data_IF_682303162901
#
_entry.id   IF_682303162901
#
_cell.length_a   1.000
_cell.length_b   1.000
_cell.length_c   1.000
_cell.angle_alpha   90.00
_cell.angle_beta   90.00
_cell.angle_gamma   90.00
#
_symmetry.space_group_name_H-M   'P 1'
#
loop_
_entity.id
_entity.type
_entity.pdbx_description
1 polymer ?
#
# COMPACT_ATOMS: atom_id res chain seq x y z
N UNK A 1 -25.06 -21.69 -4.92
CA UNK A 1 -23.85 -22.07 -4.16
C UNK A 1 -23.30 -20.92 -4.29
N UNK A 2 -23.02 -20.48 -3.26
CA UNK A 2 -22.25 -18.73 -2.65
C UNK A 2 -20.35 -19.55 -3.07
N UNK A 3 -19.94 -19.42 -4.28
CA UNK A 3 -18.59 -19.68 -4.31
C UNK A 3 -17.98 -19.29 -3.14
N UNK A 4 -16.85 -20.23 -2.33
CA UNK A 4 -16.32 -19.85 -1.38
C UNK A 4 -15.16 -18.97 -1.83
N UNK A 5 -14.53 -18.01 -0.88
CA UNK A 5 -13.43 -17.08 -1.38
C UNK A 5 -12.01 -17.79 -1.51
N UNK A 6 -11.62 -17.12 -1.85
CA UNK A 6 -10.21 -17.32 -3.10
C UNK A 6 -9.16 -18.68 -1.71
N UNK A 7 -9.14 -17.85 -0.72
CA UNK A 7 -8.66 -18.44 0.48
C UNK A 7 -9.09 -18.93 1.15
N UNK A 8 -10.43 -19.49 1.46
CA UNK A 8 -11.24 -19.90 1.93
C UNK A 8 -10.43 -20.84 2.54
N UNK A 9 -9.77 -21.43 3.74
CA UNK A 9 -9.24 -23.00 4.20
C UNK A 9 -8.09 -22.51 4.37
N UNK A 10 -7.50 -21.43 3.91
CA UNK A 10 -6.32 -21.10 4.47
C UNK A 10 -6.09 -19.83 6.05
N UNK A 11 -5.05 -20.78 6.67
CA UNK A 11 -4.83 -20.11 8.39
C UNK A 11 -3.57 -19.09 7.80
N UNK A 12 -3.69 -17.67 8.51
CA UNK A 12 -2.66 -17.10 8.68
C UNK A 12 -1.97 -16.71 9.89
N UNK A 13 -1.37 -16.89 10.56
CA UNK A 13 -1.12 -16.19 11.87
C UNK A 13 0.01 -15.08 11.51
N UNK A 14 -0.21 -13.94 11.90
CA UNK A 14 0.10 -12.49 12.13
C UNK A 14 0.60 -11.92 13.22
N UNK A 15 1.62 -12.07 13.42
CA UNK A 15 2.71 -11.49 14.31
C UNK A 15 3.01 -10.12 13.94
N UNK A 16 2.85 -9.42 12.67
CA UNK A 16 3.83 -8.46 12.48
C UNK A 16 2.68 -7.56 13.15
N UNK A 17 3.02 -5.91 13.19
CA UNK A 17 2.80 -4.60 13.77
C UNK A 17 3.16 -3.32 12.58
N UNK A 18 2.42 -2.52 12.91
CA UNK A 18 2.37 -1.34 12.06
C UNK A 18 1.42 -1.49 11.24
N UNK A 19 2.15 -1.00 9.90
CA UNK A 19 1.50 -1.08 8.72
C UNK A 19 1.93 -1.96 7.82
N UNK A 20 2.78 -2.47 7.00
CA UNK A 20 3.47 -3.62 5.68
C UNK A 20 2.73 -4.92 6.03
N UNK A 21 2.98 -5.81 7.23
CA UNK A 21 3.17 -6.81 7.65
C UNK A 21 1.30 -6.77 7.54
N UNK A 22 0.96 -6.29 8.29
CA UNK A 22 -0.66 -5.96 8.68
C UNK A 22 -1.61 -5.69 7.67
N UNK A 23 -1.05 -4.80 6.83
CA UNK A 23 -1.63 -4.47 5.24
C UNK A 23 -1.52 -5.70 4.45
N UNK A 24 -0.68 -6.69 4.10
CA UNK A 24 -0.42 -7.90 3.67
C UNK A 24 -1.32 -8.98 4.34
N UNK A 25 -1.83 -8.65 5.74
CA UNK A 25 -2.08 -10.06 6.16
C UNK A 25 -4.07 -9.52 6.35
N UNK A 26 -4.42 -8.19 6.03
CA UNK A 26 -5.36 -8.10 5.72
C UNK A 26 -6.19 -8.16 4.59
N UNK A 27 -5.09 -8.35 3.46
CA UNK A 27 -5.33 -8.57 1.99
C UNK A 27 -5.84 -10.04 2.19
N UNK A 28 -5.20 -10.63 2.47
CA UNK A 28 -5.25 -12.33 2.54
C UNK A 28 -6.75 -12.32 3.60
N UNK A 29 -7.30 -11.89 4.73
CA UNK A 29 -8.06 -11.67 5.47
C UNK A 29 -9.40 -11.32 4.71
N UNK A 30 -8.92 -10.10 3.52
CA UNK A 30 -10.28 -10.03 2.70
C UNK A 30 -10.55 -11.05 1.54
N UNK A 31 -9.27 -11.81 1.17
CA UNK A 31 -9.93 -12.88 0.23
C UNK A 31 -10.14 -14.45 0.64
N UNK A 32 -10.40 -14.35 1.60
CA UNK A 32 -10.99 -15.52 2.77
C UNK A 32 -9.91 -16.43 4.05
N UNK A 33 -8.92 -15.73 4.00
CA UNK A 33 -7.96 -16.66 4.95
C UNK A 33 -8.53 -16.30 6.51
N UNK A 34 -8.29 -17.22 7.07
CA UNK A 34 -8.48 -17.02 8.51
C UNK A 34 -7.55 -16.43 9.23
N UNK A 35 -7.36 -14.95 9.32
CA UNK A 35 -6.31 -14.56 9.84
C UNK A 35 -6.35 -14.04 11.11
N UNK A 36 -5.22 -14.55 11.84
CA UNK A 36 -5.25 -14.47 13.54
C UNK A 36 -4.23 -13.62 13.87
N UNK A 37 -4.00 -12.34 14.53
CA UNK A 37 -3.57 -10.98 14.70
C UNK A 37 -3.02 -11.13 16.20
N UNK A 38 -1.44 -11.64 16.29
CA UNK A 38 -1.25 -12.20 17.54
C UNK A 38 -0.40 -11.05 17.81
N UNK A 39 -1.35 -10.02 19.13
CA UNK A 39 -0.48 -8.87 19.36
C UNK A 39 -0.15 -9.49 21.40
N UNK A 40 1.25 -8.74 21.25
CA UNK A 40 1.53 -8.79 23.54
C UNK A 40 0.87 -8.06 23.58
N UNK A 41 0.96 -8.05 25.18
CA UNK A 41 0.18 -7.48 26.17
C UNK A 41 -0.70 -6.17 26.02
N UNK A 42 0.53 -5.18 25.72
CA UNK A 42 0.53 -3.62 25.20
C UNK A 42 -0.48 -3.76 24.06
N UNK A 43 -0.37 -4.29 23.35
CA UNK A 43 -1.39 -4.17 21.84
C UNK A 43 0.17 -4.19 21.31
N UNK A 44 -0.40 -3.76 19.59
CA UNK A 44 0.26 -3.24 18.38
C UNK A 44 0.13 -1.57 19.23
N UNK A 45 1.25 -0.78 18.50
CA UNK A 45 1.70 0.24 18.61
C UNK A 45 0.73 1.28 18.30
N UNK A 46 0.37 0.76 17.18
CA UNK A 46 -0.79 2.02 16.43
C UNK A 46 -2.12 2.06 16.75
N UNK A 47 -2.37 1.32 17.96
CA UNK A 47 -3.70 0.98 19.45
C UNK A 47 -3.89 2.52 19.88
N UNK A 48 -2.43 3.20 20.05
CA UNK A 48 -2.30 4.83 20.75
C UNK A 48 -2.05 5.49 19.36
N UNK A 49 -2.42 5.02 18.47
CA UNK A 49 -1.84 6.33 17.60
C UNK A 49 -3.03 6.91 17.07
N UNK A 50 -3.82 7.51 17.91
CA UNK A 50 -4.96 8.57 17.34
C UNK A 50 -4.14 9.98 18.47
N UNK A 51 -5.43 10.80 18.01
CA UNK A 51 -6.78 10.49 17.63
C UNK A 51 -6.62 11.02 15.98
N UNK A 52 -7.61 10.08 15.49
CA UNK A 52 -9.07 10.04 15.70
C UNK A 52 -9.06 8.70 15.79
N UNK A 53 -10.05 8.00 17.26
CA UNK A 53 -10.24 6.87 17.61
C UNK A 53 -11.57 6.04 16.69
N UNK A 54 -11.85 5.15 16.73
CA UNK A 54 -13.51 4.69 16.76
C UNK A 54 -14.19 4.39 17.79
N UNK A 55 -14.91 4.70 18.59
CA UNK A 55 -15.40 5.37 19.85
C UNK A 55 -14.47 5.38 21.07
N UNK A 56 -14.81 5.07 22.06
CA UNK A 56 -13.49 5.22 22.79
C UNK A 56 -12.63 5.16 22.71
N UNK A 57 -11.37 6.23 23.10
CA UNK A 57 -10.04 5.82 23.25
C UNK A 57 -9.14 4.85 23.72
N UNK A 58 -9.88 4.61 24.78
CA UNK A 58 -9.67 3.66 25.88
C UNK A 58 -9.64 1.93 25.34
N UNK A 59 -10.47 1.71 24.35
CA UNK A 59 -11.06 0.43 23.56
C UNK A 59 -9.64 0.52 22.65
N UNK A 60 -8.99 1.35 22.17
CA UNK A 60 -7.50 1.14 21.59
C UNK A 60 -7.60 0.64 19.88
N UNK A 61 -9.05 1.25 19.60
CA UNK A 61 -9.30 1.28 18.03
C UNK A 61 -9.11 2.70 17.51
N UNK A 62 -7.32 3.11 17.35
CA UNK A 62 -7.56 4.11 16.84
C UNK A 62 -7.61 4.58 14.92
N UNK A 63 -7.87 4.82 14.37
CA UNK A 63 -7.66 5.00 12.76
C UNK A 63 -6.98 3.90 12.04
N UNK A 64 -5.73 5.04 12.49
CA UNK A 64 -4.42 4.27 11.88
C UNK A 64 -4.93 2.49 11.84
N UNK A 65 -4.99 1.68 13.26
CA UNK A 65 -5.25 0.43 13.52
C UNK A 65 -6.19 0.01 12.73
N UNK A 66 -7.42 0.80 12.80
CA UNK A 66 -8.74 0.02 12.00
C UNK A 66 -8.49 0.20 10.30
N UNK A 67 -7.55 0.90 9.76
CA UNK A 67 -7.14 1.03 8.25
C UNK A 67 -6.62 -0.28 7.93
N UNK A 68 -6.20 -1.23 8.74
CA UNK A 68 -5.39 -2.41 8.21
C UNK A 68 -5.48 -3.28 9.07
N UNK A 69 -6.53 -3.93 9.53
CA UNK A 69 -7.07 -5.17 10.36
C UNK A 69 -8.42 -5.58 10.37
N UNK A 70 -9.20 -4.96 9.24
CA UNK A 70 -10.19 -5.21 9.26
C UNK A 70 -10.30 -6.86 8.78
N UNK A 71 -11.82 -7.75 9.21
CA UNK A 71 -11.33 -9.15 8.63
C UNK A 71 -10.14 -9.94 9.43
N UNK A 72 -9.80 -9.48 10.48
CA UNK A 72 -8.96 -10.89 11.50
C UNK A 72 -9.49 -10.98 12.83
N UNK A 73 -8.95 -12.30 13.19
CA UNK A 73 -9.42 -12.57 14.44
C UNK A 73 -8.34 -12.00 15.02
N UNK A 74 -8.48 -11.09 16.64
CA UNK A 74 -6.88 -10.44 17.76
C UNK A 74 -7.19 -11.33 18.63
N UNK A 75 -5.86 -12.02 18.92
CA UNK A 75 -5.38 -12.79 20.02
C UNK A 75 -4.50 -11.85 20.95
N UNK A 76 -4.05 -12.43 22.21
CA UNK A 76 -3.17 -11.63 22.89
C UNK A 76 -2.21 -12.80 23.37
N UNK A 77 -1.20 -12.59 23.42
CA UNK A 77 0.20 -13.67 23.75
C UNK A 77 1.57 -12.96 23.83
N UNK A 78 2.16 -13.24 25.11
CA UNK A 78 3.50 -12.59 25.17
C UNK A 78 4.68 -13.44 24.99
N UNK A 79 4.88 -13.08 23.81
CA UNK A 79 5.86 -14.30 22.72
C UNK A 79 7.56 -14.01 23.99
N UNK A 80 7.09 -13.21 24.63
CA UNK A 80 8.25 -13.11 25.65
C UNK A 80 8.74 -14.29 26.47
N UNK A 81 7.61 -14.78 26.83
CA UNK A 81 7.81 -15.76 28.00
C UNK A 81 7.19 -17.09 27.01
N UNK A 82 7.91 -18.40 27.86
CA UNK A 82 8.01 -19.91 27.26
C UNK A 82 6.64 -20.30 27.47
N UNK A 83 5.58 -20.01 27.94
CA UNK A 83 3.97 -20.32 27.98
C UNK A 83 3.24 -19.69 25.96
N UNK A 84 3.58 -18.08 26.06
CA UNK A 84 3.80 -17.31 25.05
C UNK A 84 3.79 -18.37 23.73
N UNK A 85 5.13 -18.27 23.76
CA UNK A 85 5.67 -19.19 22.55
C UNK A 85 5.26 -20.62 22.07
N UNK A 86 5.44 -20.90 23.29
CA UNK A 86 4.47 -22.90 23.29
C UNK A 86 3.08 -22.69 22.35
N UNK A 87 2.27 -21.58 23.30
CA UNK A 87 0.89 -21.11 22.47
C UNK A 87 1.30 -20.57 21.28
N UNK A 88 2.25 -20.05 20.32
CA UNK A 88 1.89 -19.69 19.13
C UNK A 88 2.55 -20.80 18.77
N UNK A 89 3.49 -22.27 18.55
CA UNK A 89 3.97 -22.90 18.21
C UNK A 89 3.07 -24.11 17.72
N UNK A 90 1.89 -23.96 18.67
CA UNK A 90 0.73 -24.91 19.04
C UNK A 90 -0.08 -24.33 17.58
N UNK A 91 -0.24 -23.21 17.67
CA UNK A 91 -0.78 -22.09 16.55
C UNK A 91 -0.32 -22.58 15.01
N UNK A 92 0.94 -22.11 15.13
CA UNK A 92 1.77 -23.22 13.51
C UNK A 92 1.76 -23.98 13.17
N UNK A 93 1.06 -24.55 14.16
CA UNK A 93 1.19 -26.53 13.52
C UNK A 93 -0.18 -26.58 12.31
N UNK A 94 -0.88 -25.99 12.88
CA UNK A 94 -1.93 -25.98 11.24
C UNK A 94 -2.19 -24.76 10.69
N UNK A 95 -0.80 -23.56 10.74
CA UNK A 95 -0.83 -22.65 10.07
C UNK A 95 -0.45 -22.97 8.73
N UNK A 96 -0.93 -22.23 7.70
CA UNK A 96 0.12 -22.04 5.72
C UNK A 96 0.64 -21.13 6.03
N UNK A 97 0.52 -20.08 6.39
CA UNK A 97 1.46 -18.84 6.38
C UNK A 97 1.74 -17.80 7.97
N UNK A 98 2.72 -17.82 8.21
CA UNK A 98 3.22 -17.42 9.22
C UNK A 98 3.77 -15.46 8.91
N UNK A 99 3.87 -14.37 8.93
CA UNK A 99 4.10 -12.78 8.86
C UNK A 99 4.51 -12.15 10.07
N UNK A 100 5.72 -11.75 9.74
CA UNK A 100 6.35 -10.99 11.30
C UNK A 100 7.10 -9.86 10.03
N UNK A 101 7.04 -8.54 10.95
CA UNK A 101 8.19 -7.31 10.52
C UNK A 101 9.62 -7.31 11.74
N UNK A 102 9.62 -8.30 12.87
CA UNK A 102 10.60 -8.05 13.44
C UNK A 102 11.93 -8.05 12.97
N UNK A 103 13.13 -7.13 13.38
CA UNK A 103 14.11 -7.55 12.68
C UNK A 103 14.82 -8.60 13.58
N UNK A 104 15.72 -9.21 12.67
CA UNK A 104 16.41 -10.63 12.86
C UNK A 104 16.30 -10.94 14.21
N UNK A 105 17.57 -9.77 15.09
CA UNK A 105 17.52 -10.05 16.41
C UNK A 105 16.42 -10.31 17.50
N UNK A 106 15.55 -9.22 16.83
CA UNK A 106 14.18 -8.92 17.59
C UNK A 106 13.26 -10.71 17.25
N UNK A 107 13.14 -11.10 16.37
CA UNK A 107 12.66 -11.93 15.61
C UNK A 107 13.17 -13.27 16.42
N UNK A 108 14.99 -13.53 16.18
CA UNK A 108 15.80 -14.83 17.24
C UNK A 108 15.01 -14.35 18.72
N UNK A 109 14.87 -13.62 19.40
CA UNK A 109 14.24 -13.28 20.97
C UNK A 109 12.87 -13.86 21.28
N UNK A 110 12.28 -13.73 20.27
CA UNK A 110 10.64 -14.27 20.07
C UNK A 110 10.49 -15.54 19.33
N UNK A 111 11.59 -16.26 19.36
CA UNK A 111 11.07 -18.13 18.58
C UNK A 111 10.61 -18.20 17.24
N UNK A 112 10.77 -16.77 16.83
CA UNK A 112 10.63 -16.69 15.16
C UNK A 112 11.66 -16.49 14.27
N UNK A 113 12.81 -17.50 14.66
CA UNK A 113 14.36 -17.67 13.86
C UNK A 113 13.50 -18.54 12.79
N UNK A 114 13.83 -17.89 11.61
CA UNK A 114 13.38 -19.05 9.94
C UNK A 114 14.15 -20.23 10.16
N UNK A 115 14.92 -20.48 10.77
CA UNK A 115 15.62 -21.92 10.48
C UNK A 115 15.30 -22.66 11.50
N UNK A 116 14.57 -22.20 12.68
CA UNK A 116 14.32 -23.01 13.86
C UNK A 116 12.99 -23.21 13.30
N UNK A 117 11.93 -22.34 12.88
CA UNK A 117 10.80 -22.58 12.38
C UNK A 117 10.69 -23.82 11.13
N UNK A 118 11.60 -23.27 10.05
CA UNK A 118 11.39 -24.46 9.07
C UNK A 118 11.66 -25.76 9.71
N UNK A 119 12.65 -25.80 10.73
CA UNK A 119 12.70 -27.00 11.00
C UNK A 119 11.38 -27.89 11.92
N UNK A 120 10.89 -27.00 12.40
CA UNK A 120 9.27 -27.41 12.99
C UNK A 120 8.33 -27.52 12.84
N UNK A 121 8.26 -26.80 11.92
CA UNK A 121 7.20 -26.32 10.82
C UNK A 121 7.22 -26.61 9.14
N UNK A 122 7.88 -27.38 8.77
CA UNK A 122 8.32 -27.47 7.24
C UNK A 122 7.60 -27.11 6.37
N UNK A 123 6.19 -27.05 6.39
CA UNK A 123 4.75 -27.40 5.58
C UNK A 123 4.55 -25.27 5.44
N UNK A 124 5.16 -25.05 6.71
CA UNK A 124 4.67 -23.02 6.74
C UNK A 124 5.21 -22.66 6.03
N UNK A 125 4.47 -21.26 5.70
CA UNK A 125 5.34 -20.72 4.38
C UNK A 125 5.90 -19.25 5.77
N UNK A 126 7.11 -18.81 5.71
CA UNK A 126 7.80 -18.08 6.40
C UNK A 126 7.51 -16.52 5.60
N UNK A 127 6.63 -15.60 5.93
CA UNK A 127 6.83 -14.54 5.14
C UNK A 127 7.36 -13.13 5.88
N UNK A 128 8.51 -12.42 5.84
CA UNK A 128 8.84 -11.21 6.46
C UNK A 128 8.76 -9.84 5.43
N UNK A 129 8.80 -8.78 6.74
CA UNK A 129 9.17 -7.82 5.65
C UNK A 129 10.12 -6.79 6.78
N UNK A 130 11.30 -6.00 6.08
CA UNK A 130 12.30 -5.44 6.94
C UNK A 130 12.80 -4.61 6.70
N UNK A 131 13.26 -3.63 7.15
CA UNK A 131 13.97 -2.16 6.54
C UNK A 131 14.91 -2.30 5.73
N UNK A 132 16.47 -2.99 6.08
CA UNK A 132 17.21 -3.06 5.36
C UNK A 132 17.82 -4.27 4.96
N UNK A 133 18.23 -4.63 4.19
CA UNK A 133 18.47 -6.19 3.40
C UNK A 133 19.75 -5.93 3.81
N UNK A 134 20.80 -7.55 3.97
CA UNK A 134 22.27 -8.09 4.04
C UNK A 134 22.85 -7.51 5.45
N UNK A 135 23.58 -7.26 5.76
CA UNK A 135 24.42 -6.72 6.91
C UNK A 135 23.52 -5.77 7.82
N UNK A 136 22.80 -5.02 7.07
CA UNK A 136 21.85 -3.53 7.63
C UNK A 136 20.76 -3.98 8.61
N UNK A 137 20.69 -5.85 8.23
CA UNK A 137 18.95 -5.96 8.74
C UNK A 137 18.37 -5.60 9.93
N UNK A 138 19.63 -5.61 10.64
CA UNK A 138 18.87 -5.21 11.97
C UNK A 138 18.65 -3.50 12.60
N UNK A 139 19.35 -2.59 11.29
CA UNK A 139 18.75 -1.60 12.02
C UNK A 139 17.66 -1.05 12.18
N UNK A 140 17.34 -0.38 12.68
CA UNK A 140 15.64 0.53 12.82
C UNK A 140 15.71 0.71 11.59
N UNK A 141 13.86 0.71 11.03
CA UNK A 141 13.71 1.54 9.66
C UNK A 141 12.04 2.03 9.94
N UNK A 142 11.36 2.88 9.32
CA UNK A 142 10.42 2.91 9.26
C UNK A 142 10.33 3.40 7.58
N UNK A 143 8.73 3.50 7.02
CA UNK A 143 8.63 3.89 5.91
C UNK A 143 9.50 5.17 5.41
N UNK A 144 9.38 6.64 7.01
CA UNK A 144 9.88 7.62 6.33
C UNK A 144 11.26 7.23 6.33
N UNK A 145 11.87 6.78 6.65
CA UNK A 145 13.79 6.37 6.55
C UNK A 145 13.70 5.34 5.22
N UNK A 146 13.08 4.99 5.01
CA UNK A 146 13.27 4.20 3.91
C UNK A 146 12.99 4.71 2.87
N UNK A 147 12.19 5.75 2.37
CA UNK A 147 11.52 6.35 1.34
C UNK A 147 12.79 7.51 0.97
N UNK A 148 13.49 8.16 2.20
CA UNK A 148 15.11 9.15 1.91
C UNK A 148 16.31 8.07 1.62
N UNK A 149 16.26 7.05 2.14
CA UNK A 149 17.37 6.16 1.65
C UNK A 149 17.33 5.65 0.32
N UNK A 150 15.79 4.97 0.06
CA UNK A 150 15.40 4.95 -1.59
C UNK A 150 15.96 5.84 -2.41
N UNK A 151 15.70 6.83 -2.22
CA UNK A 151 15.93 7.84 -3.32
C UNK A 151 14.75 8.60 -3.84
N UNK A 152 13.80 7.59 -2.97
CA UNK A 152 12.30 8.54 -3.33
C UNK A 152 11.99 9.84 -3.26
N UNK A 153 12.34 10.36 -1.85
CA UNK A 153 12.40 11.41 -1.45
C UNK A 153 13.25 12.62 -2.50
N UNK A 154 14.22 12.56 -2.90
CA UNK A 154 15.31 13.28 -3.76
C UNK A 154 14.45 13.60 -4.68
N UNK A 155 13.54 12.59 -5.49
CA UNK A 155 12.76 12.56 -6.73
C UNK A 155 11.17 13.31 -6.48
N UNK A 156 11.08 13.67 -5.45
CA UNK A 156 10.09 14.11 -4.67
C UNK A 156 9.55 15.32 -4.54
N UNK A 157 8.88 16.71 -4.93
CA UNK A 157 9.16 17.71 -4.09
C UNK A 157 9.34 19.02 -5.32
N UNK A 158 9.06 20.00 -4.88
CA UNK A 158 9.25 21.43 -6.15
C UNK A 158 10.37 21.16 -6.76
N UNK A 159 11.11 21.38 -8.02
CA UNK A 159 12.27 21.42 -8.80
C UNK A 159 13.39 21.86 -7.86
N UNK A 160 13.28 23.16 -6.95
CA UNK A 160 14.05 23.65 -6.25
C UNK A 160 13.50 23.91 -4.73
N UNK A 161 12.63 23.13 -4.52
CA UNK A 161 12.00 22.76 -3.03
C UNK A 161 13.17 21.89 -2.29
N UNK A 162 12.86 21.76 -1.24
CA UNK A 162 13.81 20.43 -0.42
C UNK A 162 12.75 18.99 -0.74
N UNK A 163 13.51 17.99 -0.76
CA UNK A 163 13.44 16.63 -0.98
C UNK A 163 12.16 16.59 0.61
N UNK A 164 11.35 15.60 -0.32
CA UNK A 164 9.70 15.71 0.61
C UNK A 164 9.03 13.94 0.36
N UNK A 165 8.50 13.85 1.90
CA UNK A 165 8.07 12.15 1.28
C UNK A 165 6.75 12.18 0.51
N UNK A 166 5.92 11.16 0.56
CA UNK A 166 4.92 10.67 0.20
C UNK A 166 3.92 11.19 1.23
N UNK A 167 3.11 11.52 0.72
CA UNK A 167 1.71 11.91 1.88
C UNK A 167 1.14 10.59 2.55
N UNK A 168 1.53 9.57 2.15
CA UNK A 168 1.42 8.19 2.63
C UNK A 168 2.54 7.47 3.07
N UNK A 169 2.42 6.41 3.78
CA UNK A 169 3.44 5.74 4.23
C UNK A 169 3.55 4.49 2.65
N UNK A 170 4.20 5.34 1.62
CA UNK A 170 3.97 4.50 0.43
C UNK A 170 4.77 2.96 0.38
N UNK A 171 5.95 3.07 0.81
CA UNK A 171 7.05 1.74 0.95
C UNK A 171 6.27 0.85 1.40
N UNK A 172 5.26 1.04 2.67
CA UNK A 172 5.08 0.07 3.67
C UNK A 172 4.15 -0.77 2.80
N UNK A 173 3.30 0.00 2.09
CA UNK A 173 2.54 -0.59 1.40
C UNK A 173 2.85 -1.03 -0.06
N UNK A 174 3.40 -1.16 -0.48
CA UNK A 174 4.40 -1.53 -1.47
C UNK A 174 5.13 -2.86 -1.05
N UNK A 175 5.92 -2.49 0.16
CA UNK A 175 6.69 -3.99 0.55
C UNK A 175 5.76 -4.76 1.24
N UNK A 176 4.46 -4.33 2.02
CA UNK A 176 3.59 -5.55 1.91
C UNK A 176 2.47 -6.04 1.11
N UNK A 177 2.54 -5.24 -0.63
CA UNK A 177 1.34 -5.86 -1.32
C UNK A 177 2.63 -6.71 -1.86
N UNK A 178 4.11 -6.29 -2.43
CA UNK A 178 5.60 -7.43 -2.66
C UNK A 178 5.37 -8.87 -2.02
N UNK A 179 5.15 -8.66 -0.51
CA UNK A 179 5.07 -9.84 0.40
C UNK A 179 4.05 -10.53 0.41
N UNK A 180 2.73 -10.06 -0.19
CA UNK A 180 1.72 -10.59 -0.36
C UNK A 180 1.51 -11.59 -1.34
N UNK A 181 1.87 -10.75 -2.45
CA UNK A 181 2.26 -11.77 -3.66
C UNK A 181 3.14 -12.26 -3.84
N UNK A 182 4.09 -12.50 -3.02
CA UNK A 182 5.01 -13.90 -2.41
C UNK A 182 5.02 -14.82 -1.95
N UNK A 183 4.19 -14.45 -1.14
CA UNK A 183 3.20 -15.63 -0.22
C UNK A 183 2.24 -16.16 -0.63
N UNK A 184 1.62 -15.31 -1.52
CA UNK A 184 0.66 -16.31 -2.58
C UNK A 184 1.33 -17.38 -3.89
N UNK A 185 2.04 -16.93 -3.75
CA UNK A 185 3.45 -17.29 -4.77
C UNK A 185 3.96 -19.11 -4.44
N UNK A 186 4.14 -18.86 -2.94
CA UNK A 186 4.61 -20.07 -1.98
C UNK A 186 3.35 -20.63 -2.49
N UNK A 187 2.16 -20.22 -2.01
CA UNK A 187 0.84 -21.12 -1.82
C UNK A 187 0.86 -21.89 -2.72
N UNK A 188 0.07 -21.40 -3.63
CA UNK A 188 0.58 -22.02 -5.48
C UNK A 188 1.49 -22.90 -5.68
N UNK A 189 3.05 -22.60 -5.09
CA UNK A 189 3.87 -23.69 -5.67
C UNK A 189 3.98 -25.05 -4.69
N UNK A 190 3.09 -24.93 -3.76
CA UNK A 190 3.36 -25.65 -2.42
C UNK A 190 3.47 -27.46 -2.84
N UNK A 191 2.32 -27.34 -3.24
CA UNK A 191 2.43 -29.11 -4.00
C UNK A 191 3.18 -29.54 -4.48
N UNK A 192 4.21 -28.45 -5.18
CA UNK A 192 5.39 -28.63 -6.07
C UNK A 192 6.85 -28.70 -5.21
N UNK A 193 7.01 -28.36 -4.17
CA UNK A 193 7.95 -29.01 -2.68
C UNK A 193 8.64 -26.80 -2.95
N UNK A 194 7.64 -26.08 -3.43
CA UNK A 194 8.18 -24.49 -3.84
C UNK A 194 8.70 -24.15 -2.72
N UNK A 195 9.33 -22.51 -2.09
CA UNK A 195 10.20 -22.06 -1.35
C UNK A 195 9.39 -21.65 -0.49
N UNK A 196 9.39 -22.05 0.38
CA UNK A 196 8.39 -21.62 1.77
C UNK A 196 9.24 -20.36 2.79
N UNK A 197 10.03 -19.74 2.04
CA UNK A 197 10.78 -18.32 2.68
C UNK A 197 10.44 -17.03 1.37
N UNK A 198 9.84 -16.23 2.63
CA UNK A 198 9.60 -15.15 1.67
C UNK A 198 10.26 -13.54 2.39
N UNK A 199 11.08 -13.06 1.84
CA UNK A 199 11.32 -11.79 2.26
C UNK A 199 11.40 -10.33 1.80
N UNK A 200 10.60 -9.19 1.80
CA UNK A 200 10.82 -8.23 1.36
C UNK A 200 11.83 -7.10 2.14
N UNK A 201 12.21 -6.22 1.69
CA UNK A 201 13.07 -5.14 2.85
C UNK A 201 12.40 -3.34 1.79
N UNK A 202 12.28 -2.81 3.02
CA UNK A 202 11.63 -1.27 2.57
C UNK A 202 12.21 -0.78 1.73
N UNK A 203 13.54 -0.73 2.08
CA UNK A 203 14.40 -0.09 0.86
C UNK A 203 14.93 -0.79 0.13
N UNK A 204 14.64 -1.80 -0.60
CA UNK A 204 14.75 -2.56 -1.72
C UNK A 204 13.47 -2.18 -2.26
N UNK A 205 12.19 -2.39 -1.75
CA UNK A 205 11.09 -1.95 -2.31
C UNK A 205 10.57 -0.71 -2.96
N UNK A 206 11.34 0.42 -1.83
CA UNK A 206 11.75 1.58 -2.74
C UNK A 206 12.58 2.18 -3.49
N UNK A 207 13.50 0.91 -4.18
CA UNK A 207 14.43 0.95 -5.23
C UNK A 207 13.63 0.44 -6.04
N UNK A 208 13.26 -0.11 -6.13
CA UNK A 208 12.27 -0.83 -6.95
C UNK A 208 11.05 0.05 -7.92
N UNK A 209 10.47 0.77 -7.00
CA UNK A 209 9.66 1.50 -7.19
C UNK A 209 9.84 2.52 -8.07
N UNK A 210 10.72 3.15 -8.18
CA UNK A 210 11.82 4.32 -9.04
C UNK A 210 11.30 4.13 -10.39
N UNK A 211 11.18 2.65 -11.34
CA UNK A 211 10.56 2.31 -12.10
C UNK A 211 11.42 3.19 -13.40
N UNK A 212 10.52 4.14 -14.35
CA UNK A 212 11.48 5.04 -14.79
C UNK A 212 12.22 5.44 -14.57
N UNK A 213 12.64 6.27 -13.48
CA UNK A 213 13.15 7.45 -12.68
C UNK A 213 14.68 6.72 -12.87
N UNK A 214 14.70 5.12 -12.30
CA UNK A 214 15.65 4.42 -12.19
C UNK A 214 16.29 4.22 -13.00
N UNK A 215 15.34 4.21 -14.02
CA UNK A 215 15.63 3.60 -15.48
C UNK A 215 16.61 5.01 -16.24
N UNK A 216 16.00 5.92 -16.03
CA UNK A 216 16.74 7.28 -16.57
C UNK A 216 18.03 7.30 -16.04
N UNK A 217 18.27 6.78 -14.60
CA UNK A 217 19.84 6.80 -13.91
C UNK A 217 20.27 5.60 -14.55
N UNK A 218 20.10 4.83 -14.22
CA UNK A 218 20.69 4.02 -15.34
C UNK A 218 21.57 3.70 -16.52
N UNK A 219 20.55 5.06 -17.51
CA UNK A 219 20.72 5.52 -18.65
C UNK A 219 21.91 6.02 -18.96
N UNK A 220 22.05 6.77 -17.49
CA UNK A 220 23.33 7.87 -17.54
C UNK A 220 22.23 9.52 -17.45
N UNK A 221 21.09 9.49 -17.25
CA UNK A 221 20.76 10.42 -17.17
C UNK A 221 20.21 10.73 -15.46
N UNK A 222 20.37 11.30 -14.76
CA UNK A 222 20.31 11.79 -13.57
C UNK A 222 19.05 12.49 -13.55
N UNK A 223 18.35 11.57 -12.57
CA UNK A 223 17.13 12.24 -12.20
C UNK A 223 16.71 13.42 -11.02
N UNK A 224 15.54 14.49 -11.50
CA UNK A 224 16.04 15.61 -10.51
C UNK A 224 13.83 15.57 -9.96
N UNK A 225 13.90 17.07 -9.20
CA UNK A 225 12.28 16.55 -8.28
C UNK A 225 11.77 17.52 -9.74
N UNK A 226 10.61 17.43 -10.38
CA UNK A 226 9.86 17.57 -11.15
C UNK A 226 8.42 18.41 -10.92
N UNK A 227 8.49 18.82 -9.94
CA UNK A 227 7.05 19.02 -8.56
C UNK A 227 5.63 17.72 -9.50
N UNK A 228 5.03 18.47 -10.05
CA UNK A 228 4.03 17.90 -10.46
C UNK A 228 4.16 16.86 -11.84
N UNK A 229 5.09 17.09 -12.57
CA UNK A 229 5.73 16.89 -14.06
C UNK A 229 6.11 15.72 -14.39
N UNK A 230 5.76 15.35 -15.33
CA UNK A 230 6.73 14.01 -16.11
C UNK A 230 8.25 14.07 -16.12
N UNK A 231 8.86 13.80 -15.95
CA UNK A 231 10.12 13.38 -16.72
C UNK A 231 10.75 13.35 -18.10
N UNK A 232 9.46 11.93 -19.01
CA UNK A 232 9.89 12.11 -20.31
C UNK A 232 8.55 12.06 -20.73
N UNK A 233 7.36 12.40 -20.54
CA UNK A 233 6.00 12.62 -21.36
C UNK A 233 5.78 14.21 -21.06
N UNK A 234 5.03 15.29 -21.68
CA UNK A 234 4.77 16.43 -21.53
C UNK A 234 3.80 17.36 -22.50
N UNK A 235 2.54 17.86 -22.37
CA UNK A 235 2.04 17.72 -20.72
C UNK A 235 2.05 16.60 -20.14
N UNK A 236 2.21 16.23 -18.99
CA UNK A 236 1.62 15.36 -17.87
C UNK A 236 2.03 15.82 -16.33
N UNK A 237 1.22 16.85 -15.89
CA UNK A 237 1.27 17.33 -14.66
C UNK A 237 -0.49 17.97 -14.38
N UNK A 238 -0.05 19.34 -13.28
CA UNK A 238 -1.14 19.64 -12.54
C UNK A 238 -1.28 21.53 -13.03
N UNK A 239 -2.27 21.75 -13.68
CA UNK A 239 -2.47 23.31 -13.78
C UNK A 239 -4.13 23.70 -13.01
N UNK A 240 -3.67 25.01 -12.82
CA UNK A 240 -4.17 25.99 -12.29
C UNK A 240 -5.22 26.09 -13.08
N UNK A 241 -6.92 26.14 -12.77
CA UNK A 241 -8.19 26.47 -13.92
C UNK A 241 -8.69 27.71 -12.94
N UNK A 242 -9.42 28.25 -13.14
CA UNK A 242 -10.08 29.21 -12.43
C UNK A 242 -10.59 29.18 -11.07
N UNK A 243 -10.99 28.19 -11.12
CA UNK A 243 -11.81 27.38 -9.63
C UNK A 243 -11.06 26.56 -9.06
N UNK A 244 -9.92 26.26 -9.09
CA UNK A 244 -9.26 24.52 -8.93
C UNK A 244 -7.98 24.05 -9.78
N UNK A 245 -7.78 23.26 -8.99
CA UNK A 245 -6.74 22.53 -9.76
C UNK A 245 -7.27 21.32 -10.54
N UNK A 246 -6.14 20.84 -11.35
CA UNK A 246 -6.65 20.17 -12.23
C UNK A 246 -5.21 18.97 -12.84
N UNK A 247 -5.35 17.89 -13.50
CA UNK A 247 -4.41 17.04 -13.64
C UNK A 247 -4.80 16.85 -15.24
N UNK A 248 -3.94 17.15 -16.24
CA UNK A 248 -3.59 17.17 -18.19
C UNK A 248 -2.67 15.67 -18.21
N UNK A 249 -3.18 14.89 -18.60
CA UNK A 249 -1.84 13.81 -18.77
C UNK A 249 -2.08 13.43 -20.09
N UNK A 250 -1.16 13.97 -21.62
CA UNK A 250 -0.96 13.60 -22.95
C UNK A 250 0.06 12.50 -23.13
N UNK A 251 -0.38 11.18 -23.48
CA UNK A 251 0.22 10.20 -23.76
C UNK A 251 1.04 10.51 -25.10
N UNK A 252 0.42 10.68 -25.89
CA UNK A 252 0.75 10.71 -27.16
C UNK A 252 0.22 12.12 -28.41
N UNK A 253 1.24 12.50 -29.50
CA UNK A 253 1.17 13.47 -30.62
C UNK A 253 -0.18 13.85 -31.02
N UNK A 254 -0.94 12.72 -30.90
CA UNK A 254 -2.22 12.78 -31.04
C UNK A 254 -3.43 13.38 -30.44
N UNK A 255 -3.12 13.31 -28.64
CA UNK A 255 -3.80 13.46 -27.73
C UNK A 255 -3.40 15.05 -27.76
N UNK A 256 -1.83 15.26 -27.45
CA UNK A 256 -1.49 16.88 -27.78
C UNK A 256 -2.37 17.54 -28.67
N UNK A 257 -2.74 17.64 -30.17
CA UNK A 257 -3.43 17.78 -30.64
C UNK A 257 -4.80 18.12 -30.23
N UNK A 258 -5.54 17.42 -29.59
CA UNK A 258 -7.08 17.39 -29.62
C UNK A 258 -6.72 18.12 -28.26
N UNK A 259 -5.79 18.27 -27.33
CA UNK A 259 -5.80 19.24 -26.29
C UNK A 259 -5.31 20.77 -26.93
N UNK A 260 -5.11 21.20 -27.83
CA UNK A 260 -5.06 22.06 -28.38
C UNK A 260 -6.07 22.62 -28.79
N UNK A 261 -6.77 22.02 -29.78
CA UNK A 261 -8.42 22.02 -30.85
C UNK A 261 -9.16 22.64 -29.10
N UNK A 262 -9.27 21.45 -27.80
CA UNK A 262 -10.27 22.34 -27.21
C UNK A 262 -10.07 23.49 -26.18
N UNK A 263 -8.33 23.87 -26.14
CA UNK A 263 -7.91 25.19 -25.36
C UNK A 263 -7.97 25.80 -26.33
N UNK A 264 -8.50 25.69 -27.93
CA UNK A 264 -8.49 26.64 -28.53
C UNK A 264 -7.23 27.30 -29.41
N UNK A 265 -5.94 26.82 -29.13
CA UNK A 265 -4.66 27.12 -29.64
C UNK A 265 -4.22 26.59 -30.26
N UNK A 266 -3.31 27.51 -31.32
CA UNK A 266 -2.85 27.13 -32.90
C UNK A 266 -1.63 25.82 -32.51
N UNK A 267 -1.65 25.01 -33.46
CA UNK A 267 -0.85 24.30 -33.23
C UNK A 267 1.14 24.69 -33.84
N UNK A 268 1.67 24.11 -32.93
CA UNK A 268 3.19 25.67 -32.88
C UNK A 268 4.25 24.18 -33.18
N UNK A 269 4.83 24.12 -34.24
CA UNK A 269 6.01 23.25 -34.62
C UNK A 269 7.18 23.06 -33.44
N UNK A 270 6.80 24.02 -33.05
CA UNK A 270 8.52 23.64 -31.68
C UNK A 270 7.77 23.12 -30.64
N UNK A 271 6.36 22.41 -30.55
CA UNK A 271 5.84 21.06 -29.83
C UNK A 271 5.57 20.11 -30.47
N UNK A 272 5.92 19.85 -31.81
CA UNK A 272 4.82 18.92 -32.42
C UNK A 272 5.01 17.41 -31.96
N UNK A 273 6.15 17.48 -31.60
CA UNK A 273 6.52 15.67 -30.54
C UNK A 273 6.97 15.44 -29.25
N UNK A 274 6.54 14.74 -28.62
CA UNK A 274 6.80 14.55 -27.03
C UNK A 274 8.14 14.39 -26.70
N UNK A 275 9.58 14.59 -27.62
CA UNK A 275 10.46 15.26 -27.42
C UNK A 275 10.86 16.24 -27.18
N UNK A 276 10.47 17.39 -28.28
CA UNK A 276 10.29 18.27 -28.55
C UNK A 276 9.50 19.65 -27.23
N UNK A 277 8.44 18.73 -26.86
CA UNK A 277 7.56 19.53 -25.47
C UNK A 277 8.52 19.25 -24.32
N UNK A 278 9.22 17.93 -24.43
CA UNK A 278 10.17 17.68 -23.22
C UNK A 278 10.90 18.20 -22.91
N UNK A 279 11.81 18.90 -23.95
CA UNK A 279 13.09 19.66 -24.20
C UNK A 279 12.39 21.27 -23.67
N UNK A 280 11.35 21.49 -24.11
CA UNK A 280 10.47 23.23 -24.12
C UNK A 280 9.47 22.91 -23.06
N UNK A 281 9.33 22.04 -21.78
CA UNK A 281 8.99 21.84 -21.13
C UNK A 281 8.86 23.16 -20.24
N UNK A 282 9.16 23.76 -19.80
CA UNK A 282 9.40 25.20 -19.14
C UNK A 282 9.03 26.56 -19.98
N UNK A 283 8.93 26.31 -21.12
CA UNK A 283 7.90 27.23 -22.26
C UNK A 283 6.83 26.71 -22.73
N UNK A 284 6.61 25.19 -22.67
CA UNK A 284 5.25 24.61 -22.81
C UNK A 284 3.94 25.16 -21.64
N UNK A 285 4.51 24.73 -20.55
CA UNK A 285 3.72 24.86 -18.94
C UNK A 285 3.44 26.30 -19.12
N UNK A 286 3.47 27.27 -18.94
CA UNK A 286 3.22 28.65 -18.73
C UNK A 286 2.12 28.42 -20.19
N UNK A 287 2.69 28.64 -21.37
CA UNK A 287 1.93 28.92 -22.39
C UNK A 287 0.08 27.76 -22.57
N UNK A 288 0.74 26.79 -21.82
CA UNK A 288 -0.90 26.29 -21.80
C UNK A 288 -1.97 26.36 -20.13
N UNK A 289 -0.98 26.61 -19.68
CA UNK A 289 -1.57 27.05 -18.16
C UNK A 289 -2.22 28.70 -18.29
N UNK A 290 -1.54 29.58 -18.73
CA UNK A 290 -2.24 31.06 -19.75
C UNK A 290 -3.78 30.39 -20.30
N UNK A 291 -4.24 29.35 -21.08
CA UNK A 291 -4.91 28.67 -21.50
C UNK A 291 -6.24 28.10 -21.05
N UNK A 292 -5.88 27.20 -19.86
CA UNK A 292 -5.92 26.49 -18.81
C UNK A 292 -6.87 27.75 -17.87
N UNK A 293 -6.19 28.47 -17.07
CA UNK A 293 -7.10 29.43 -16.72
C UNK A 293 -8.48 30.21 -16.70
N UNK A 294 -8.24 30.15 -17.99
CA UNK A 294 -9.47 30.60 -18.51
C UNK A 294 -11.19 29.94 -18.24
N UNK A 295 -10.58 28.80 -18.00
CA UNK A 295 -11.85 28.01 -18.03
C UNK A 295 -11.87 27.59 -16.90
N UNK A 296 -13.75 27.27 -16.12
CA UNK A 296 -14.03 25.98 -15.51
C UNK A 296 -13.30 24.95 -15.22
N UNK A 297 -13.32 24.30 -13.81
CA UNK A 297 -12.17 23.02 -13.64
C UNK A 297 -13.18 22.00 -14.27
N UNK A 298 -13.77 21.91 -13.98
CA UNK A 298 -15.16 20.83 -14.15
C UNK A 298 -15.41 21.40 -15.78
N UNK A 299 -15.86 22.48 -16.51
CA UNK A 299 -16.10 22.05 -17.42
C UNK A 299 -14.70 21.79 -18.60
N UNK A 300 -13.33 22.33 -18.23
CA UNK A 300 -12.70 21.84 -18.94
C UNK A 300 -12.28 20.52 -18.78
N UNK A 301 -12.40 19.89 -17.72
CA UNK A 301 -12.33 18.07 -17.48
C UNK A 301 -13.26 17.51 -18.63
N UNK A 302 -14.86 18.09 -18.50
CA UNK A 302 -15.73 17.18 -19.73
C UNK A 302 -15.16 17.34 -20.99
N UNK A 303 -14.58 18.46 -21.52
CA UNK A 303 -14.53 18.84 -22.87
C UNK A 303 -13.27 18.20 -23.30
N UNK A 304 -12.16 18.00 -22.46
CA UNK A 304 -11.18 17.20 -22.47
C UNK A 304 -11.50 15.61 -22.60
N UNK A 305 -12.29 15.58 -21.84
CA UNK A 305 -12.88 13.46 -21.70
C UNK A 305 -13.38 13.22 -22.90
N UNK A 306 -14.55 14.71 -22.83
CA UNK A 306 -15.03 14.27 -24.72
C UNK A 306 -14.00 14.42 -25.44
N UNK A 307 -13.15 15.03 -25.65
CA UNK A 307 -12.15 14.87 -26.92
C UNK A 307 -11.01 13.63 -26.49
N UNK A 308 -11.29 12.40 -25.71
CA UNK A 308 -10.31 11.58 -25.24
C UNK A 308 -8.56 12.66 -24.88
N UNK A 309 -9.12 12.67 -23.93
CA UNK A 309 -7.30 13.50 -23.45
C UNK A 309 -7.57 13.25 -22.01
N UNK A 310 -7.12 12.56 -21.28
CA UNK A 310 -7.33 11.91 -20.10
C UNK A 310 -6.83 13.65 -19.00
N UNK A 311 -8.10 13.78 -18.76
CA UNK A 311 -7.78 14.99 -17.26
C UNK A 311 -8.84 14.66 -16.32
N UNK A 312 -8.35 15.33 -15.18
CA UNK A 312 -9.05 15.39 -13.60
C UNK A 312 -9.16 16.21 -12.67
N UNK A 313 -9.39 16.29 -11.96
CA UNK A 313 -9.24 17.29 -10.92
C UNK A 313 -8.41 16.66 -9.90
N UNK A 314 -7.96 17.67 -8.91
CA UNK A 314 -7.32 17.49 -7.85
C UNK A 314 -8.44 17.62 -6.80
N UNK A 315 -8.63 16.40 -6.88
CA UNK A 315 -9.50 16.31 -5.26
C UNK A 315 -8.60 16.21 -4.16
N UNK A 316 -9.44 16.61 -3.13
CA UNK A 316 -9.09 16.48 -1.79
C UNK A 316 -10.24 15.01 -1.12
N UNK A 317 -9.32 14.14 0.01
CA UNK A 317 -9.75 13.52 0.36
C UNK A 317 -11.50 13.34 0.66
N UNK A 318 -11.56 14.44 1.22
CA UNK A 318 -13.49 14.23 1.05
C UNK A 318 -14.25 14.60 -0.04
N UNK A 319 -13.74 14.94 -0.84
CA UNK A 319 -14.30 14.71 -2.64
C UNK A 319 -13.80 13.54 -3.14
N UNK A 320 -12.98 13.17 -2.95
CA UNK A 320 -12.66 11.77 -3.39
C UNK A 320 -13.36 10.43 -2.65
N UNK A 321 -14.02 10.74 -1.77
CA UNK A 321 -14.91 9.44 -0.92
C UNK A 321 -16.33 10.00 -1.08
N UNK A 322 -16.36 10.91 -1.76
CA UNK A 322 -17.61 11.17 -1.69
C UNK A 322 -17.99 11.48 -3.63
N UNK A 323 -17.08 10.97 -4.64
CA UNK A 323 -17.30 10.51 -6.03
C UNK A 323 -17.64 8.86 -5.62
N UNK A 324 -16.91 8.61 -4.53
CA UNK A 324 -17.20 6.99 -4.99
C UNK A 324 -18.68 6.44 -5.24
N UNK A 325 -18.75 5.39 -5.81
CA UNK A 325 -20.02 5.05 -5.61
C UNK A 325 -20.97 4.38 -4.46
N UNK A 326 -21.78 5.15 -4.24
CA UNK A 326 -22.95 4.71 -3.11
C UNK A 326 -22.62 3.61 -2.24
N UNK A 327 -22.17 3.70 -1.11
CA UNK A 327 -22.30 2.56 -0.47
C UNK A 327 -21.16 1.93 -0.82
N UNK A 328 -19.83 2.45 -1.02
CA UNK A 328 -18.78 1.89 -1.08
C UNK A 328 -18.21 2.07 0.09
N UNK A 329 -17.59 2.74 0.90
CA UNK A 329 -17.82 2.43 2.45
C UNK A 329 -18.35 2.12 3.13
N UNK A 330 -18.05 0.80 3.63
CA UNK A 330 -18.97 -0.06 4.54
C UNK A 330 -19.08 0.15 6.04
N UNK A 331 -19.91 0.08 6.50
CA UNK A 331 -19.83 0.13 8.32
C UNK A 331 -20.36 -1.28 8.68
N UNK A 332 -19.45 -2.02 9.27
CA UNK A 332 -19.76 -2.83 10.43
C UNK A 332 -19.39 -2.39 11.80
N UNK A 333 -20.17 -2.82 13.02
CA UNK A 333 -20.13 -2.77 14.11
C UNK A 333 -19.42 -1.10 14.26
N UNK A 334 -20.37 -0.22 13.69
CA UNK A 334 -20.22 1.31 13.75
C UNK A 334 -18.81 1.65 13.50
N UNK A 335 -18.09 0.79 12.64
CA UNK A 335 -16.64 1.09 11.93
C UNK A 335 -17.10 1.47 10.38
N UNK A 336 -16.37 2.63 10.31
CA UNK A 336 -16.61 3.00 8.46
C UNK A 336 -15.06 2.50 8.12
N UNK A 337 -15.08 1.65 6.89
CA UNK A 337 -14.11 1.09 6.34
C UNK A 337 -14.23 0.97 4.80
N UNK A 338 -13.27 1.12 3.95
CA UNK A 338 -13.63 0.88 2.46
C UNK A 338 -13.38 -0.68 2.41
N UNK A 339 -13.85 -1.16 1.41
CA UNK A 339 -13.37 -2.84 1.10
C UNK A 339 -12.12 -3.30 0.75
N UNK A 340 -12.16 -4.02 0.00
CA UNK A 340 -10.89 -4.55 -0.71
C UNK A 340 -11.28 -3.67 -2.20
N UNK A 341 -10.39 -3.11 -2.92
CA UNK A 341 -10.67 -2.68 -4.39
C UNK A 341 -10.53 -4.14 -5.44
N UNK A 342 -9.89 -4.79 -4.53
CA UNK A 342 -9.55 -6.12 -5.60
C UNK A 342 -10.88 -7.28 -5.77
N UNK A 343 -11.47 -7.02 -6.76
CA UNK A 343 -12.82 -8.01 -7.60
C UNK A 343 -12.91 -9.24 -7.94
N UNK A 344 -13.20 -10.16 -7.77
CA UNK A 344 -12.51 -11.63 -7.90
C UNK A 344 -14.02 -12.40 -8.81
N UNK A 345 -14.09 -12.78 -9.98
CA UNK A 345 -15.53 -12.97 -10.77
C UNK A 345 -15.88 -11.76 -10.36
N UNK A 346 -17.66 -11.92 -10.57
CA UNK A 346 -18.63 -10.79 -10.66
C UNK A 346 -18.79 -10.06 -9.35
N UNK A 347 -17.90 -10.43 -7.60
CA UNK A 347 -18.13 -9.85 -6.59
C UNK A 347 -17.16 -9.38 -5.90
N UNK A 348 -17.95 -8.18 -5.65
CA UNK A 348 -16.70 -7.28 -4.76
C UNK A 348 -16.58 -8.28 -3.15
N UNK A 349 -15.13 -8.05 -2.92
CA UNK A 349 -15.09 -8.30 -1.35
C UNK A 349 -15.59 -7.43 -0.47
N UNK A 350 -15.76 -7.85 0.84
CA UNK A 350 -16.85 -7.24 1.41
C UNK A 350 -16.02 -7.04 3.12
N UNK A 351 -16.41 -6.32 3.67
CA UNK A 351 -15.54 -6.42 4.81
C UNK A 351 -16.70 -7.07 5.69
N UNK A 352 -16.19 -8.26 6.39
CA UNK A 352 -17.03 -9.25 7.04
C UNK A 352 -17.16 -9.12 8.84
N UNK A 353 -15.71 -8.11 9.04
CA UNK A 353 -15.64 -8.21 10.46
C UNK A 353 -14.91 -6.63 10.74
N UNK A 354 -15.28 -6.28 11.98
CA UNK A 354 -14.15 -5.34 12.36
C UNK A 354 -13.07 -5.48 12.72
N UNK A 355 -12.51 -4.29 12.56
CA UNK A 355 -10.90 -4.42 13.32
C UNK A 355 -10.79 -5.19 14.46
N UNK A 356 -10.10 -5.93 14.99
CA UNK A 356 -10.45 -6.73 16.51
C UNK A 356 -9.80 -5.52 17.70
N UNK A 357 -11.01 -5.72 18.77
CA UNK A 357 -10.29 -4.91 19.82
C UNK A 357 -9.55 -6.06 20.48
N UNK A 358 -8.49 -5.67 21.16
CA UNK A 358 -7.09 -6.14 21.81
C UNK A 358 -7.67 -7.41 22.90
N UNK A 359 -7.31 -8.60 22.05
CA UNK A 359 -7.42 -9.84 22.78
C UNK A 359 -8.98 -10.39 22.28
N UNK A 360 -9.84 -9.67 22.09
CA UNK A 360 -11.51 -10.21 21.69
C UNK A 360 -11.01 -11.90 21.59
N UNK A 361 -10.51 -12.32 20.44
CA UNK A 361 -11.08 -13.33 20.54
C UNK A 361 -9.64 -14.54 20.98
N UNK A 362 -9.54 -14.10 22.47
CA UNK A 362 -8.04 -15.05 22.70
C UNK A 362 -8.39 -16.33 23.44
N UNK A 363 -9.69 -16.50 23.50
CA UNK A 363 -10.59 -17.40 24.79
C UNK A 363 -10.72 -18.29 24.11
N UNK A 364 -11.21 -17.83 22.54
CA UNK A 364 -11.81 -18.60 22.03
C UNK A 364 -10.65 -19.24 20.56
N UNK A 365 -10.08 -19.02 20.22
CA UNK A 365 -9.01 -19.45 19.28
C UNK A 365 -7.90 -20.42 20.05
N UNK A 366 -7.69 -20.02 22.06
CA UNK A 366 -7.07 -21.12 22.43
C UNK A 366 -7.72 -22.18 22.67
N UNK A 367 -8.91 -21.82 23.12
CA UNK A 367 -10.00 -23.24 22.76
C UNK A 367 -9.97 -24.45 21.55
N UNK A 368 -10.16 -23.38 20.84
CA UNK A 368 -9.98 -24.50 19.62
C UNK A 368 -8.48 -25.20 19.44
N UNK A 369 -7.63 -25.27 20.22
CA UNK A 369 -6.24 -25.27 20.32
C UNK A 369 -5.91 -26.31 21.52
N UNK A 370 -7.07 -26.67 22.33
CA UNK A 370 -7.24 -27.55 23.17
C UNK A 370 -8.37 -28.76 23.17
N UNK A 371 -9.01 -28.25 22.25
CA UNK A 371 -10.21 -29.13 21.76
C UNK A 371 -9.61 -30.26 20.71
N UNK A 372 -8.03 -30.29 20.24
CA UNK A 372 -7.53 -30.70 18.96
C UNK A 372 -6.77 -31.90 20.05
#
# INVERSE_FOLDING_TARGET
>A
MTQGLPLDGIRVIDVSRVLAGPFATMLFADLGADVIKVEPPEGDETRAWGPPWWGDPADGLSAYFASVNRNKRGIVLDLRTDDGRAALDRLLADADVLVHNYRPSTASRLGLEAAALASRHPELILASVGGFPGADADRPAYDLLAQAVSGLMSVTGEPDGPPMKTGVAVLDLIAGLEMAVGALASLVGRAAGGPRRVQVNLVEAGVTSLINVLGNQLAGSPPGRHGNAHPNIAPYQSFSARDGELVIAVGNDAQFGRLLEVLGLAADPHFATNPQRVAACAELAPWLGDAVARWDRTALVDALTAADVPAGPVNSVADAVAAMVPDWIQTVDGVQLPPSPIRIGADALHVRRPPPRLGQHTVEVLNQLGAR
#
